data_IF_153473852008
#
_entry.id   IF_153473852008
#
_cell.length_a   1.000
_cell.length_b   1.000
_cell.length_c   1.000
_cell.angle_alpha   90.00
_cell.angle_beta   90.00
_cell.angle_gamma   90.00
#
_symmetry.space_group_name_H-M   'P 1'
#
loop_
_entity.id
_entity.type
_entity.pdbx_description
1 polymer ?
#
# COMPACT_ATOMS: atom_id res chain seq x y z
N UNK A 1 -24.74 13.85 -28.01
CA UNK A 1 -24.50 11.95 -28.52
C UNK A 1 -23.17 11.57 -27.49
N UNK A 2 -23.78 11.02 -26.59
CA UNK A 2 -22.98 9.53 -25.77
C UNK A 2 -22.87 8.45 -27.20
N UNK A 3 -22.36 7.47 -27.34
CA UNK A 3 -22.07 6.63 -28.45
C UNK A 3 -21.55 5.32 -26.68
N UNK A 4 -22.76 4.47 -26.82
CA UNK A 4 -22.25 3.45 -25.85
C UNK A 4 -21.89 2.74 -26.61
N UNK A 5 -20.50 1.66 -25.21
CA UNK A 5 -20.01 0.16 -25.90
C UNK A 5 -20.54 -0.35 -24.60
N UNK A 6 -21.14 -1.99 -25.29
CA UNK A 6 -21.70 -3.11 -24.59
C UNK A 6 -20.78 -4.08 -24.87
N UNK A 7 -20.84 -4.77 -23.45
CA UNK A 7 -20.00 -6.06 -23.32
C UNK A 7 -20.98 -7.22 -23.39
N UNK A 8 -20.70 -8.43 -23.95
CA UNK A 8 -21.03 -9.62 -24.02
C UNK A 8 -20.36 -10.48 -22.22
N UNK A 9 -21.61 -11.42 -21.90
CA UNK A 9 -21.28 -12.07 -20.91
C UNK A 9 -20.43 -13.42 -21.36
N UNK A 10 -19.10 -12.96 -21.43
CA UNK A 10 -17.90 -14.19 -21.76
C UNK A 10 -17.05 -14.28 -20.44
N UNK A 11 -17.71 -15.96 -20.42
CA UNK A 11 -17.59 -16.79 -18.83
C UNK A 11 -16.09 -17.77 -19.53
N UNK A 12 -15.78 -18.07 -20.59
CA UNK A 12 -14.53 -18.34 -21.60
C UNK A 12 -13.46 -16.96 -21.35
N UNK A 13 -13.84 -15.88 -21.38
CA UNK A 13 -12.45 -15.00 -21.69
C UNK A 13 -12.50 -15.01 -20.01
N UNK A 14 -13.17 -14.60 -19.14
CA UNK A 14 -13.40 -14.53 -17.45
C UNK A 14 -12.82 -16.09 -16.83
N UNK A 15 -12.73 -17.17 -17.58
CA UNK A 15 -12.43 -18.35 -16.65
C UNK A 15 -10.54 -18.40 -16.48
N UNK A 16 -10.17 -17.58 -17.51
CA UNK A 16 -8.53 -16.93 -17.12
C UNK A 16 -8.57 -15.94 -16.54
N UNK A 17 -8.85 -15.88 -15.05
CA UNK A 17 -9.23 -15.07 -14.10
C UNK A 17 -7.32 -14.56 -13.60
N UNK A 18 -6.13 -15.89 -14.37
CA UNK A 18 -4.81 -15.23 -13.77
C UNK A 18 -4.24 -13.86 -15.54
N UNK A 19 -5.21 -13.72 -16.12
CA UNK A 19 -4.76 -12.69 -17.61
C UNK A 19 -5.42 -11.83 -17.56
N UNK A 20 -7.27 -12.04 -17.03
CA UNK A 20 -8.56 -11.08 -17.69
C UNK A 20 -9.41 -10.81 -16.55
N UNK A 21 -9.60 -10.04 -16.53
CA UNK A 21 -10.79 -9.34 -15.53
C UNK A 21 -11.97 -10.19 -15.58
N UNK A 22 -12.50 -10.45 -14.17
CA UNK A 22 -14.00 -10.65 -14.28
C UNK A 22 -14.94 -9.99 -14.83
N UNK A 23 -15.30 -10.16 -16.00
CA UNK A 23 -16.42 -9.63 -16.87
C UNK A 23 -18.00 -10.31 -16.99
N UNK A 24 -17.87 -11.50 -16.02
CA UNK A 24 -18.98 -12.17 -16.33
C UNK A 24 -20.34 -11.33 -15.84
N UNK A 25 -19.77 -9.95 -15.13
CA UNK A 25 -21.16 -9.30 -14.66
C UNK A 25 -20.44 -7.93 -15.04
N UNK A 26 -21.12 -6.70 -15.69
CA UNK A 26 -21.32 -5.46 -16.04
C UNK A 26 -21.96 -4.71 -15.31
N UNK A 27 -21.24 -4.25 -13.94
CA UNK A 27 -21.69 -3.07 -13.25
C UNK A 27 -21.40 -2.08 -14.00
N UNK A 28 -22.78 -1.18 -14.40
CA UNK A 28 -22.76 0.01 -15.30
C UNK A 28 -23.83 0.92 -14.16
N UNK A 29 -23.69 1.57 -13.41
CA UNK A 29 -24.64 2.81 -12.95
C UNK A 29 -25.05 3.22 -14.25
N UNK A 30 -26.67 3.46 -14.44
CA UNK A 30 -27.15 4.06 -15.17
C UNK A 30 -27.90 5.28 -15.02
N UNK A 31 -28.01 6.56 -15.10
CA UNK A 31 -28.74 7.22 -14.59
C UNK A 31 -30.11 7.07 -15.46
N UNK A 32 -31.22 7.07 -14.93
CA UNK A 32 -32.71 6.79 -15.51
C UNK A 32 -33.76 8.15 -15.24
N UNK A 33 -33.80 8.55 -15.90
CA UNK A 33 -34.94 10.14 -15.83
C UNK A 33 -36.09 8.44 -15.69
N UNK A 34 -37.37 8.87 -14.88
CA UNK A 34 -38.18 8.50 -14.86
C UNK A 34 -38.62 7.85 -16.05
N UNK A 35 -38.39 6.34 -16.33
CA UNK A 35 -39.34 5.44 -17.11
C UNK A 35 -40.78 5.09 -17.17
N UNK A 36 -41.41 5.69 -18.17
CA UNK A 36 -42.60 5.16 -18.39
C UNK A 36 -43.60 5.85 -16.67
N UNK A 37 -44.45 5.89 -16.91
CA UNK A 37 -45.66 6.76 -16.49
C UNK A 37 -46.56 5.63 -15.43
N UNK A 38 -46.58 4.22 -15.86
CA UNK A 38 -48.26 3.63 -15.51
C UNK A 38 -47.91 2.28 -15.23
N UNK A 39 -46.31 2.16 -14.27
CA UNK A 39 -45.73 0.74 -13.91
C UNK A 39 -45.65 1.79 -12.29
N UNK A 40 -46.58 1.27 -11.43
CA UNK A 40 -46.51 1.42 -9.93
C UNK A 40 -44.97 0.95 -9.39
N UNK A 41 -44.39 -0.18 -9.82
CA UNK A 41 -42.99 -1.05 -9.54
C UNK A 41 -42.04 0.00 -10.30
N UNK A 42 -41.30 1.12 -9.67
CA UNK A 42 -39.90 1.53 -9.94
C UNK A 42 -38.60 0.43 -10.87
N UNK A 43 -38.73 -0.61 -10.16
CA UNK A 43 -37.81 -1.88 -10.76
C UNK A 43 -38.34 -2.30 -12.01
N UNK A 44 -39.63 -2.74 -12.09
CA UNK A 44 -39.48 -3.22 -13.50
C UNK A 44 -39.67 -1.78 -14.70
N UNK A 45 -39.91 -1.05 -13.84
CA UNK A 45 -39.84 0.48 -15.08
C UNK A 45 -38.24 0.82 -15.52
N UNK A 46 -37.36 0.46 -14.26
CA UNK A 46 -35.82 0.82 -14.70
C UNK A 46 -35.32 -0.31 -15.76
N UNK A 47 -35.82 -1.33 -15.36
CA UNK A 47 -34.96 -2.85 -15.88
C UNK A 47 -35.83 -2.82 -17.45
N UNK A 48 -37.18 -2.55 -17.34
CA UNK A 48 -37.71 -2.45 -18.93
C UNK A 48 -37.09 -1.19 -19.48
N UNK A 49 -36.34 0.10 -19.24
CA UNK A 49 -36.26 1.40 -20.05
C UNK A 49 -34.82 0.98 -20.15
N UNK A 50 -33.56 -0.23 -19.36
CA UNK A 50 -32.45 -0.14 -19.84
C UNK A 50 -32.44 -1.52 -20.57
N UNK A 51 -33.32 -2.12 -20.45
CA UNK A 51 -33.26 -3.47 -21.49
C UNK A 51 -33.68 -2.81 -22.75
N UNK A 52 -35.00 -1.69 -23.39
CA UNK A 52 -35.28 -0.93 -24.09
C UNK A 52 -33.76 -0.41 -24.79
N UNK A 53 -33.20 0.24 -23.88
CA UNK A 53 -31.75 0.71 -24.81
C UNK A 53 -31.04 -0.40 -24.96
N UNK A 54 -30.82 -1.50 -24.94
CA UNK A 54 -29.71 -2.43 -24.88
C UNK A 54 -30.07 -3.64 -25.34
N UNK A 55 -31.54 -4.43 -25.89
CA UNK A 55 -31.86 -4.66 -26.77
C UNK A 55 -31.14 -4.73 -27.89
N UNK A 56 -31.49 -3.11 -28.21
CA UNK A 56 -31.35 -2.72 -30.01
C UNK A 56 -29.81 -3.56 -30.24
N UNK A 57 -28.73 -4.06 -28.86
CA UNK A 57 -27.68 -4.35 -29.14
C UNK A 57 -27.58 -6.58 -28.70
N UNK A 58 -28.94 -7.03 -28.51
CA UNK A 58 -28.88 -8.07 -28.48
C UNK A 58 -28.29 -8.50 -26.73
N UNK A 59 -28.58 -7.63 -26.17
CA UNK A 59 -28.32 -7.90 -24.56
C UNK A 59 -29.60 -7.41 -23.99
N UNK A 60 -29.42 -8.25 -22.80
CA UNK A 60 -30.21 -8.53 -21.51
C UNK A 60 -29.85 -8.23 -20.36
N UNK A 61 -30.74 -6.81 -19.93
CA UNK A 61 -29.93 -6.10 -18.46
C UNK A 61 -30.79 -7.16 -17.50
N UNK A 62 -30.32 -7.14 -16.62
CA UNK A 62 -31.09 -7.29 -15.11
C UNK A 62 -30.73 -6.53 -14.17
N UNK A 63 -31.79 -5.93 -13.32
CA UNK A 63 -31.55 -4.73 -11.94
C UNK A 63 -31.17 -5.81 -11.20
N UNK A 64 -29.73 -5.74 -10.74
CA UNK A 64 -29.13 -6.49 -9.21
C UNK A 64 -29.20 -5.85 -8.15
N UNK A 65 -29.15 -4.53 -8.16
CA UNK A 65 -29.07 -3.60 -7.30
C UNK A 65 -29.19 -1.87 -7.34
N UNK A 66 -30.24 -1.08 -6.77
CA UNK A 66 -30.62 -0.43 -7.31
C UNK A 66 -30.56 0.70 -5.98
N UNK A 67 -29.30 1.68 -6.00
CA UNK A 67 -28.45 2.39 -5.56
C UNK A 67 -29.08 3.90 -5.81
N UNK A 68 -30.15 4.69 -4.48
CA UNK A 68 -30.36 6.21 -4.98
C UNK A 68 -29.15 6.98 -4.52
N UNK A 69 -28.72 7.49 -5.86
CA UNK A 69 -27.74 8.81 -5.33
C UNK A 69 -28.37 9.87 -4.98
N UNK A 70 -28.41 10.22 -3.71
CA UNK A 70 -28.33 11.70 -2.95
C UNK A 70 -27.14 12.32 -3.58
N UNK A 71 -27.70 13.45 -4.05
CA UNK A 71 -26.69 14.44 -4.22
C UNK A 71 -25.63 13.88 -4.05
N UNK A 72 -24.51 13.84 -4.96
CA UNK A 72 -22.79 13.91 -5.01
C UNK A 72 -22.41 15.39 -4.60
N UNK A 73 -22.43 15.77 -3.86
CA UNK A 73 -22.10 17.37 -3.06
C UNK A 73 -21.16 17.43 -1.36
N UNK A 74 -21.10 16.51 -0.66
CA UNK A 74 -20.52 16.09 0.72
C UNK A 74 -19.97 15.29 0.33
N UNK A 75 -18.53 15.62 -0.01
CA UNK A 75 -17.43 14.82 0.94
C UNK A 75 -17.38 15.09 2.08
N UNK A 76 -17.92 13.63 2.84
CA UNK A 76 -18.00 13.98 4.70
C UNK A 76 -16.81 13.47 4.73
N UNK A 77 -15.89 14.69 4.86
CA UNK A 77 -14.61 14.83 5.99
C UNK A 77 -15.25 14.28 7.13
N UNK A 78 -14.75 13.23 7.44
CA UNK A 78 -14.67 12.57 8.54
C UNK A 78 -14.07 13.81 9.58
N UNK A 79 -15.12 13.71 10.96
CA UNK A 79 -14.62 14.72 12.03
C UNK A 79 -13.34 14.60 12.14
N UNK A 80 -12.89 13.44 11.87
CA UNK A 80 -11.59 12.98 12.30
C UNK A 80 -10.21 13.97 11.82
N UNK A 81 -10.67 13.94 9.93
CA UNK A 81 -9.81 14.45 9.40
C UNK A 81 -9.80 16.14 9.69
N UNK A 82 -10.31 16.95 9.89
CA UNK A 82 -10.40 18.70 10.43
C UNK A 82 -9.74 18.46 11.30
N UNK A 83 -9.25 17.68 12.55
CA UNK A 83 -8.68 17.49 13.53
C UNK A 83 -7.08 17.70 12.97
N UNK A 84 -6.81 16.94 11.78
CA UNK A 84 -5.66 17.18 11.27
C UNK A 84 -5.20 18.12 10.60
N UNK A 85 -6.43 18.99 9.99
CA UNK A 85 -6.30 20.01 9.01
C UNK A 85 -5.88 21.18 10.28
N UNK A 86 -6.58 21.39 11.87
CA UNK A 86 -6.25 22.19 12.02
C UNK A 86 -4.94 21.80 12.80
N UNK A 87 -4.11 20.31 13.29
CA UNK A 87 -3.00 20.26 14.16
C UNK A 87 -1.76 21.06 12.79
N UNK A 88 -2.03 20.68 11.28
CA UNK A 88 -1.21 21.05 10.43
C UNK A 88 -1.01 22.63 10.06
N UNK A 89 -1.95 23.67 10.41
CA UNK A 89 -2.23 25.13 10.82
C UNK A 89 -1.53 25.38 11.45
N UNK A 90 -1.82 25.22 12.69
CA UNK A 90 -1.41 25.67 13.86
C UNK A 90 0.24 25.07 13.96
N UNK A 91 0.63 24.05 13.55
CA UNK A 91 1.71 24.28 13.32
C UNK A 91 2.98 25.03 12.13
N UNK A 92 1.93 25.07 11.08
CA UNK A 92 2.53 26.23 9.98
C UNK A 92 2.68 27.60 10.72
N UNK A 93 1.39 28.00 11.18
CA UNK A 93 1.45 29.40 11.96
C UNK A 93 2.87 29.28 13.01
N UNK A 94 3.05 28.44 13.96
CA UNK A 94 3.75 28.24 14.73
C UNK A 94 4.55 28.41 14.04
N UNK A 95 5.36 27.68 13.44
CA UNK A 95 6.56 27.53 12.01
C UNK A 95 7.13 29.02 11.48
N UNK A 96 5.82 29.65 11.23
CA UNK A 96 5.95 30.80 10.55
C UNK A 96 6.12 32.12 11.52
N UNK A 97 5.54 32.08 12.56
CA UNK A 97 5.83 33.36 13.85
C UNK A 97 7.30 32.43 14.19
N UNK A 98 7.58 31.72 14.59
CA UNK A 98 8.97 31.66 15.30
C UNK A 98 9.90 31.64 14.02
N UNK A 99 9.93 31.39 13.01
CA UNK A 99 10.83 31.89 12.34
C UNK A 99 11.14 33.56 11.84
N UNK A 100 9.23 34.63 11.49
CA UNK A 100 9.66 36.23 11.75
C UNK A 100 10.22 35.79 12.86
N UNK A 101 9.79 35.67 14.47
CA UNK A 101 10.84 36.38 15.40
C UNK A 101 12.21 36.38 15.76
N UNK A 102 12.55 35.21 15.40
CA UNK A 102 13.89 34.65 14.60
C UNK A 102 14.57 36.15 13.59
N UNK A 103 14.25 35.95 12.80
CA UNK A 103 14.58 37.14 11.88
C UNK A 103 14.41 38.53 12.15
N UNK A 104 13.93 38.96 13.10
CA UNK A 104 13.23 40.23 13.88
C UNK A 104 14.63 40.36 14.46
N UNK A 105 14.58 39.35 15.55
CA UNK A 105 15.55 38.98 16.56
C UNK A 105 16.96 39.62 16.36
N UNK A 106 17.23 38.41 15.00
CA UNK A 106 18.35 38.90 14.24
C UNK A 106 18.34 40.57 13.96
N UNK A 107 17.61 41.15 13.49
CA UNK A 107 17.93 42.52 13.09
C UNK A 107 17.71 43.49 14.09
N UNK A 108 17.22 42.88 15.77
CA UNK A 108 17.03 44.01 16.45
C UNK A 108 18.10 43.37 17.50
N UNK A 109 19.16 42.48 17.68
CA UNK A 109 20.19 41.98 18.73
C UNK A 109 19.91 41.50 19.59
N UNK A 110 19.31 40.78 19.83
CA UNK A 110 18.15 40.28 21.01
C UNK A 110 18.40 38.83 20.78
N UNK A 111 19.14 38.40 20.53
CA UNK A 111 19.29 36.82 19.98
C UNK A 111 19.50 35.14 20.86
N UNK A 112 18.61 35.76 22.08
CA UNK A 112 17.68 34.75 23.15
C UNK A 112 16.34 34.86 23.34
N UNK A 113 15.94 34.08 22.26
CA UNK A 113 14.49 34.04 22.51
C UNK A 113 14.28 33.02 23.32
N UNK A 114 13.06 32.37 23.25
CA UNK A 114 12.44 31.16 24.36
C UNK A 114 12.96 30.37 23.48
N UNK A 115 13.42 28.95 24.13
CA UNK A 115 14.08 28.10 23.56
C UNK A 115 12.98 27.06 22.35
N UNK A 116 11.76 27.17 23.10
CA UNK A 116 10.62 25.98 22.67
C UNK A 116 10.02 26.89 21.49
N UNK A 117 10.19 28.09 21.46
CA UNK A 117 9.53 29.21 20.41
C UNK A 117 10.61 28.66 19.07
N UNK A 118 11.86 28.96 19.52
CA UNK A 118 13.36 28.40 18.72
C UNK A 118 13.26 27.17 17.86
N UNK A 119 12.59 25.93 18.63
CA UNK A 119 12.38 24.83 18.17
C UNK A 119 11.62 24.81 16.76
N UNK A 120 10.87 25.43 16.80
CA UNK A 120 9.70 26.08 15.67
C UNK A 120 10.69 26.73 14.11
N UNK A 121 11.96 27.21 14.60
CA UNK A 121 12.25 28.22 13.22
C UNK A 121 13.18 27.35 12.52
N UNK A 122 12.42 27.72 11.03
CA UNK A 122 12.97 27.66 9.92
C UNK A 122 14.51 27.74 9.59
N UNK A 123 14.80 28.92 9.86
CA UNK A 123 16.29 29.22 10.14
C UNK A 123 17.47 28.47 10.73
N UNK A 124 16.89 28.06 12.09
CA UNK A 124 17.70 27.77 12.86
C UNK A 124 17.93 26.18 12.83
N UNK A 125 16.83 25.23 12.40
CA UNK A 125 16.72 24.07 11.53
C UNK A 125 17.47 24.14 10.65
N UNK A 126 17.71 25.16 9.65
CA UNK A 126 18.34 24.75 8.18
C UNK A 126 19.61 25.26 8.64
N UNK A 127 20.06 25.84 9.51
CA UNK A 127 21.95 25.51 9.91
C UNK A 127 21.40 24.53 10.00
N UNK A 128 20.95 23.63 11.18
CA UNK A 128 21.30 22.28 11.67
C UNK A 128 21.56 21.39 10.68
N UNK A 129 20.39 21.58 9.89
CA UNK A 129 20.36 20.31 8.31
C UNK A 129 21.94 20.82 7.94
N UNK A 130 22.43 21.99 7.38
CA UNK A 130 23.74 22.54 6.71
C UNK A 130 24.94 22.30 7.33
N UNK A 131 24.74 21.96 8.51
CA UNK A 131 26.09 21.92 9.60
C UNK A 131 26.86 20.84 9.19
N UNK A 132 27.64 21.25 8.83
CA UNK A 132 29.09 20.67 8.48
C UNK A 132 29.95 19.37 9.44
N UNK A 133 29.19 18.45 9.08
CA UNK A 133 29.62 17.07 9.97
C UNK A 133 31.06 16.69 10.00
N UNK A 134 31.96 17.54 9.39
CA UNK A 134 33.25 16.96 10.30
C UNK A 134 33.62 17.38 11.43
N UNK A 135 32.78 18.42 11.94
CA UNK A 135 32.99 19.13 12.85
C UNK A 135 32.06 18.15 14.15
N UNK A 136 33.01 18.23 15.56
CA UNK A 136 31.90 17.23 16.20
C UNK A 136 30.75 17.92 17.13
N UNK A 137 30.13 17.73 16.90
CA UNK A 137 28.15 17.97 17.10
C UNK A 137 28.30 18.22 18.59
N UNK A 138 28.41 19.47 19.32
CA UNK A 138 28.26 19.38 21.02
C UNK A 138 26.59 19.41 21.06
N UNK A 139 25.51 18.98 20.61
CA UNK A 139 24.09 19.34 20.47
C UNK A 139 24.03 17.24 21.59
N UNK A 140 24.20 17.59 22.99
CA UNK A 140 23.67 16.60 23.41
C UNK A 140 22.42 16.36 23.33
N UNK A 141 21.18 17.15 22.93
CA UNK A 141 19.97 16.59 22.58
C UNK A 141 19.54 15.42 21.98
N UNK A 142 20.29 15.64 20.54
CA UNK A 142 20.21 14.58 19.97
C UNK A 142 20.38 13.16 19.89
N UNK A 143 21.57 12.95 20.81
CA UNK A 143 22.22 11.85 21.54
C UNK A 143 21.04 10.82 22.45
N UNK A 144 19.65 11.90 22.71
CA UNK A 144 18.85 10.88 23.89
C UNK A 144 17.88 10.53 22.97
N UNK A 145 17.91 11.06 21.91
CA UNK A 145 16.53 11.16 20.95
C UNK A 145 17.04 9.83 19.67
N UNK A 146 18.47 9.45 19.96
CA UNK A 146 18.94 8.59 19.07
C UNK A 146 18.06 7.43 18.92
N UNK A 147 18.15 6.74 19.99
CA UNK A 147 17.20 5.37 20.33
C UNK A 147 15.30 5.65 19.61
N UNK A 148 15.27 6.82 19.40
CA UNK A 148 13.86 6.84 19.05
C UNK A 148 14.18 7.79 17.10
N UNK A 149 15.04 6.44 16.96
CA UNK A 149 14.87 6.80 15.20
C UNK A 149 13.55 7.00 14.12
N UNK A 150 12.41 6.54 14.75
CA UNK A 150 11.50 6.73 13.82
C UNK A 150 10.71 7.58 14.21
N UNK A 151 11.16 8.76 15.14
CA UNK A 151 10.34 9.76 15.49
C UNK A 151 10.61 11.01 14.20
N UNK A 152 11.63 10.66 13.33
CA UNK A 152 12.55 11.10 12.42
C UNK A 152 11.62 11.15 11.05
N UNK A 153 10.80 9.88 10.75
CA UNK A 153 9.95 9.78 9.69
C UNK A 153 8.69 10.46 10.12
N UNK A 154 7.81 10.13 11.27
CA UNK A 154 6.49 10.62 11.82
C UNK A 154 6.19 12.06 10.91
N UNK A 155 6.98 12.78 11.26
CA UNK A 155 6.64 14.38 10.42
C UNK A 155 6.50 14.39 9.24
N UNK A 156 7.38 13.75 8.37
CA UNK A 156 6.92 13.09 6.96
C UNK A 156 5.98 12.34 6.39
N UNK A 157 5.53 11.56 7.08
CA UNK A 157 4.97 10.71 7.23
C UNK A 157 3.63 11.21 7.07
N UNK A 158 3.21 12.32 8.07
CA UNK A 158 2.01 12.58 8.39
C UNK A 158 1.57 13.95 7.55
N UNK A 159 2.83 14.48 6.86
CA UNK A 159 3.01 15.26 5.92
C UNK A 159 2.14 14.89 4.16
N UNK A 160 2.82 13.82 4.40
CA UNK A 160 2.12 12.87 2.87
C UNK A 160 0.57 12.24 3.21
N UNK A 161 0.50 12.16 4.65
CA UNK A 161 -0.99 11.71 4.69
C UNK A 161 -1.82 12.77 4.50
N UNK A 162 -1.59 13.56 5.12
CA UNK A 162 -2.34 15.23 4.85
C UNK A 162 -2.28 15.38 3.22
N UNK A 163 -1.04 15.89 2.62
CA UNK A 163 -1.46 15.63 0.87
C UNK A 163 -2.11 14.67 0.39
N UNK A 164 -2.49 13.81 0.38
CA UNK A 164 -3.04 12.88 0.11
C UNK A 164 -4.55 12.89 0.44
N UNK A 165 -4.81 13.80 1.28
CA UNK A 165 -6.12 13.38 2.02
C UNK A 165 -6.63 14.69 1.01
N UNK A 166 -5.79 16.14 1.38
CA UNK A 166 -6.11 17.17 0.90
C UNK A 166 -6.06 17.93 -0.32
N UNK A 167 -5.10 18.05 -0.47
CA UNK A 167 -4.48 18.55 -1.95
C UNK A 167 -4.26 17.98 -2.74
N UNK A 168 -3.84 16.21 -2.73
CA UNK A 168 -4.24 15.06 -3.98
C UNK A 168 -5.15 15.39 -4.78
N UNK A 169 -6.46 15.33 -4.26
CA UNK A 169 -7.90 14.92 -4.91
C UNK A 169 -8.14 16.05 -5.94
N UNK A 170 -7.33 17.53 -5.61
CA UNK A 170 -7.55 18.29 -6.06
C UNK A 170 -6.52 19.17 -7.49
N UNK A 171 -5.79 18.56 -7.35
CA UNK A 171 -5.04 18.49 -8.70
C UNK A 171 -5.14 17.97 -9.71
N UNK A 172 -5.84 16.96 -9.77
CA UNK A 172 -6.42 16.59 -11.42
C UNK A 172 -7.49 16.14 -11.53
N UNK A 173 -8.37 16.22 -12.71
CA UNK A 173 -9.49 15.09 -13.34
C UNK A 173 -9.14 14.16 -14.04
N UNK A 174 -9.77 12.84 -14.14
CA UNK A 174 -9.94 11.93 -14.95
C UNK A 174 -10.55 11.10 -14.83
N UNK A 175 -10.89 10.05 -15.90
CA UNK A 175 -11.87 8.93 -16.09
C UNK A 175 -11.61 7.87 -14.62
N UNK A 176 -10.57 7.62 -13.85
CA UNK A 176 -10.62 7.09 -13.28
C UNK A 176 -9.90 7.73 -11.70
N UNK A 177 -10.13 8.85 -11.95
CA UNK A 177 -9.44 10.25 -10.88
C UNK A 177 -10.77 9.61 -9.53
N UNK A 178 -11.83 9.41 -9.38
CA UNK A 178 -12.81 9.25 -8.81
C UNK A 178 -12.57 8.26 -7.96
N UNK A 179 -12.21 7.02 -8.53
CA UNK A 179 -12.46 5.55 -8.34
C UNK A 179 -10.74 5.21 -7.73
N UNK A 180 -9.79 6.14 -7.87
CA UNK A 180 -8.50 6.00 -7.39
C UNK A 180 -8.43 6.96 -6.44
N UNK A 181 -8.41 8.14 -6.96
CA UNK A 181 -7.40 9.41 -6.15
C UNK A 181 -9.04 9.96 -5.18
N UNK A 182 -9.97 10.06 -4.96
CA UNK A 182 -10.69 10.62 -4.76
C UNK A 182 -11.14 9.46 -3.48
N UNK A 183 -11.02 8.26 -4.07
CA UNK A 183 -11.62 7.09 -3.28
C UNK A 183 -10.76 7.33 -1.98
N UNK A 184 -8.88 6.54 -2.44
CA UNK A 184 -8.49 7.03 -1.71
C UNK A 184 -7.68 7.72 -0.43
N UNK A 185 -8.32 9.51 -1.42
CA UNK A 185 -8.48 10.20 -0.16
C UNK A 185 -9.21 10.09 0.86
N UNK A 186 -10.72 9.61 0.53
CA UNK A 186 -11.74 9.08 1.26
C UNK A 186 -11.38 8.09 2.75
N UNK A 187 -10.84 7.13 2.07
CA UNK A 187 -10.45 5.68 3.45
C UNK A 187 -9.33 6.22 4.13
N UNK A 188 -8.42 6.84 3.29
CA UNK A 188 -7.46 8.13 4.38
C UNK A 188 -7.92 8.81 5.32
N UNK A 189 -9.15 9.65 4.81
CA UNK A 189 -9.85 10.40 6.09
C UNK A 189 -9.95 9.92 7.03
N UNK A 190 -10.90 8.54 7.00
CA UNK A 190 -11.77 7.81 8.03
C UNK A 190 -10.58 6.89 9.09
N UNK A 191 -9.52 6.98 8.41
CA UNK A 191 -8.29 6.05 9.38
C UNK A 191 -6.76 6.64 9.41
N UNK A 192 -6.41 8.00 9.42
CA UNK A 192 -5.55 8.92 9.30
C UNK A 192 -4.59 8.23 10.41
N UNK A 193 -5.36 8.14 11.69
CA UNK A 193 -4.89 7.48 12.71
C UNK A 193 -3.95 6.49 13.20
N UNK A 194 -4.40 5.43 11.76
CA UNK A 194 -3.55 4.50 12.11
C UNK A 194 -2.09 4.74 11.51
N UNK A 195 -2.37 5.71 10.47
CA UNK A 195 -0.30 6.19 10.16
C UNK A 195 0.25 6.57 11.21
N UNK A 196 -0.67 7.38 12.08
CA UNK A 196 0.10 7.95 13.03
C UNK A 196 0.47 7.00 14.32
N UNK A 197 -0.30 6.23 14.32
CA UNK A 197 -0.17 5.01 15.66
C UNK A 197 1.12 3.65 14.56
N UNK A 198 1.45 4.08 13.73
CA UNK A 198 1.83 2.93 12.47
C UNK A 198 1.53 1.42 13.26
N UNK A 199 -0.09 1.32 12.73
CA UNK A 199 -0.82 0.04 12.54
C UNK A 199 -1.73 -0.13 11.74
N UNK A 200 -1.67 0.39 10.24
CA UNK A 200 -2.13 0.65 9.27
C UNK A 200 -1.92 -0.76 8.57
N UNK A 201 -0.66 -1.86 9.15
CA UNK A 201 -0.42 -3.10 8.33
C UNK A 201 -1.46 -4.41 8.90
N UNK A 202 -2.38 -3.93 10.22
CA UNK A 202 -3.37 -4.24 10.62
C UNK A 202 -4.97 -4.15 10.00
N UNK A 203 -4.61 -3.52 9.14
CA UNK A 203 -6.11 -2.88 8.58
C UNK A 203 -7.10 -3.88 7.89
N UNK A 204 -8.38 -3.80 7.44
CA UNK A 204 -9.22 -4.95 6.87
C UNK A 204 -8.96 -4.59 5.42
N UNK A 205 -8.94 -5.48 4.49
CA UNK A 205 -8.54 -5.31 2.99
C UNK A 205 -9.86 -4.49 2.30
N UNK A 206 -9.30 -3.81 1.43
CA UNK A 206 -10.50 -2.95 0.63
C UNK A 206 -10.29 -1.24 1.60
N UNK A 207 -9.79 -0.82 2.42
CA UNK A 207 -9.85 0.16 3.11
C UNK A 207 -9.02 0.61 3.54
N UNK A 208 -7.39 0.25 2.26
CA UNK A 208 -6.48 0.37 2.69
C UNK A 208 -5.76 1.55 1.93
N UNK A 209 -5.43 2.30 2.64
CA UNK A 209 -4.52 3.93 2.06
C UNK A 209 -3.39 3.95 2.54
N UNK A 210 -2.58 5.00 1.31
CA UNK A 210 -1.16 5.06 1.28
C UNK A 210 -0.81 3.53 1.79
N UNK A 211 -1.20 2.91 0.44
CA UNK A 211 -0.45 1.63 0.35
C UNK A 211 1.06 0.80 0.55
N UNK A 212 1.69 1.85 -0.16
CA UNK A 212 3.25 1.67 0.18
C UNK A 212 3.92 2.48 1.08
N UNK A 213 3.06 2.51 2.43
CA UNK A 213 3.66 2.73 3.41
C UNK A 213 3.69 1.48 4.46
N UNK A 214 3.00 0.55 4.21
CA UNK A 214 3.05 -0.19 5.06
C UNK A 214 4.25 -1.09 5.59
N UNK A 215 5.28 -0.45 5.22
CA UNK A 215 6.60 -1.23 5.93
C UNK A 215 6.62 -0.20 6.88
N UNK A 216 6.56 0.87 6.90
CA UNK A 216 6.78 1.84 8.09
C UNK A 216 6.64 1.34 8.95
N UNK A 217 4.98 1.08 8.95
CA UNK A 217 4.67 0.22 10.31
C UNK A 217 4.80 -0.40 10.88
N UNK A 218 5.35 -1.69 10.16
CA UNK A 218 6.04 -3.03 10.19
C UNK A 218 7.97 -2.64 11.09
N UNK A 219 8.38 -1.49 10.53
CA UNK A 219 9.54 -1.03 10.86
C UNK A 219 9.65 -0.48 12.46
N UNK A 220 8.34 0.39 12.62
CA UNK A 220 7.99 0.82 13.84
C UNK A 220 7.94 -0.19 14.77
N UNK A 221 7.26 -1.05 14.37
CA UNK A 221 6.75 -2.67 15.29
C UNK A 221 7.81 -3.10 15.59
N UNK A 222 8.92 -3.40 14.92
CA UNK A 222 9.94 -4.10 14.97
C UNK A 222 11.05 -3.37 15.98
N UNK A 223 11.05 -2.16 15.64
CA UNK A 223 11.82 -1.08 16.20
C UNK A 223 11.66 -1.12 17.63
N UNK A 224 10.33 -0.64 18.12
CA UNK A 224 10.05 -0.94 19.75
C UNK A 224 10.11 -2.67 20.16
N UNK A 225 10.25 -3.63 19.72
CA UNK A 225 10.16 -4.98 19.94
C UNK A 225 12.13 -4.71 20.07
N UNK A 226 12.45 -4.33 19.28
CA UNK A 226 13.95 -4.82 19.21
C UNK A 226 15.10 -4.03 20.39
N UNK A 227 14.19 -2.70 20.52
CA UNK A 227 14.18 -2.02 21.83
C UNK A 227 14.47 -2.96 23.39
N UNK A 228 13.58 -3.70 23.15
CA UNK A 228 12.84 -4.54 23.90
C UNK A 228 13.84 -5.94 24.10
N UNK A 229 13.67 -6.38 23.46
CA UNK A 229 14.68 -7.36 22.87
C UNK A 229 16.40 -7.18 23.42
N UNK A 230 17.11 -6.31 22.98
CA UNK A 230 18.11 -5.17 22.88
C UNK A 230 18.81 -5.04 24.61
N UNK A 231 17.40 -4.48 25.41
CA UNK A 231 17.17 -4.52 26.72
C UNK A 231 17.94 -5.64 27.59
N UNK A 232 17.37 -6.68 27.20
CA UNK A 232 17.13 -8.20 27.81
C UNK A 232 18.33 -8.28 27.52
N UNK A 233 18.83 -8.36 26.04
CA UNK A 233 20.46 -8.84 25.89
C UNK A 233 21.80 -8.43 26.29
N UNK A 234 21.52 -7.23 26.73
CA UNK A 234 22.27 -6.21 27.34
C UNK A 234 22.25 -6.73 28.95
N UNK A 235 21.49 -7.01 29.17
CA UNK A 235 21.02 -7.73 30.47
C UNK A 235 21.61 -8.86 30.75
N UNK A 236 21.64 -9.90 30.11
CA UNK A 236 21.86 -11.28 30.24
C UNK A 236 22.74 -11.40 28.89
N UNK A 237 24.17 -10.80 28.77
CA UNK A 237 24.88 -11.02 27.22
C UNK A 237 25.04 -12.39 26.62
N UNK A 238 25.16 -13.60 28.34
CA UNK A 238 25.70 -14.85 27.88
C UNK A 238 24.41 -15.43 26.92
N UNK A 239 23.01 -14.90 26.55
CA UNK A 239 21.79 -15.65 26.07
C UNK A 239 21.44 -14.83 24.48
N UNK A 240 22.96 -13.78 24.41
CA UNK A 240 22.40 -12.89 22.79
C UNK A 240 22.23 -14.39 21.79
N UNK A 241 23.60 -14.75 21.74
CA UNK A 241 23.20 -15.88 20.07
C UNK A 241 22.46 -16.91 20.34
N UNK A 242 22.13 -17.48 21.44
CA UNK A 242 21.16 -18.82 21.96
C UNK A 242 19.74 -17.61 21.24
N UNK A 243 19.19 -16.66 21.63
CA UNK A 243 18.32 -16.01 21.84
C UNK A 243 18.03 -15.29 20.17
N UNK A 244 18.95 -14.82 19.96
CA UNK A 244 19.01 -14.22 18.17
C UNK A 244 19.00 -15.45 17.32
N UNK A 245 19.67 -16.57 17.51
CA UNK A 245 19.48 -17.77 16.42
C UNK A 245 17.86 -18.35 16.78
N UNK A 246 17.40 -18.40 18.40
CA UNK A 246 16.24 -18.73 18.59
C UNK A 246 15.24 -17.83 17.70
N UNK A 247 14.77 -16.93 17.50
CA UNK A 247 14.17 -15.63 17.12
C UNK A 247 14.34 -15.96 15.58
N UNK A 248 15.72 -16.04 15.26
CA UNK A 248 16.12 -16.28 13.44
C UNK A 248 15.12 -17.53 12.92
N UNK A 249 15.18 -18.42 13.65
CA UNK A 249 14.81 -19.83 13.41
C UNK A 249 13.04 -20.06 13.19
N UNK A 250 12.70 -19.77 14.77
CA UNK A 250 11.48 -19.77 14.97
C UNK A 250 10.53 -18.87 13.62
N UNK A 251 11.17 -17.45 13.26
CA UNK A 251 10.55 -16.53 12.72
C UNK A 251 10.25 -16.76 10.99
N UNK A 252 11.76 -17.89 11.01
CA UNK A 252 11.76 -18.43 9.08
C UNK A 252 10.52 -19.60 8.96
N UNK A 253 11.03 -20.76 10.11
CA UNK A 253 9.93 -21.69 10.30
C UNK A 253 8.51 -21.03 10.25
N UNK A 254 7.84 -20.16 10.69
CA UNK A 254 6.71 -19.95 11.23
C UNK A 254 5.97 -19.32 9.78
N UNK A 255 6.93 -18.48 9.09
CA UNK A 255 6.69 -17.89 7.74
C UNK A 255 7.08 -19.10 6.49
N UNK A 256 7.66 -20.07 7.01
CA UNK A 256 7.03 -21.13 5.54
C UNK A 256 6.30 -21.76 5.89
N UNK A 257 5.68 -22.47 7.43
CA UNK A 257 4.70 -23.13 7.78
C UNK A 257 3.34 -21.92 7.56
N UNK A 258 3.12 -20.87 7.25
CA UNK A 258 1.77 -19.98 7.34
C UNK A 258 1.95 -19.92 5.52
N UNK A 259 2.55 -20.32 4.66
CA UNK A 259 2.91 -20.70 3.26
C UNK A 259 2.39 -22.08 2.97
N UNK A 260 2.88 -22.80 3.52
CA UNK A 260 2.76 -24.07 3.07
C UNK A 260 1.09 -24.31 3.37
N UNK A 261 0.71 -23.69 4.64
CA UNK A 261 -0.64 -24.03 5.66
C UNK A 261 -2.22 -23.68 4.55
N UNK A 262 -1.32 -21.96 4.31
CA UNK A 262 -2.38 -21.49 3.55
C UNK A 262 -2.33 -21.42 1.83
N UNK A 263 -1.27 -22.54 1.25
CA UNK A 263 -0.85 -22.75 -0.05
C UNK A 263 -0.88 -21.32 -0.83
N UNK A 264 0.07 -20.09 -0.10
CA UNK A 264 -0.13 -18.91 -0.90
C UNK A 264 0.80 -18.71 -1.93
N UNK A 265 0.89 -18.09 -2.58
CA UNK A 265 1.98 -18.20 -3.74
C UNK A 265 3.12 -17.29 -3.23
N UNK A 266 4.09 -17.57 -3.97
CA UNK A 266 5.86 -16.60 -3.37
C UNK A 266 5.64 -15.62 -3.69
N UNK A 267 4.78 -15.31 -5.17
CA UNK A 267 5.18 -14.47 -5.72
C UNK A 267 3.95 -13.24 -5.89
N UNK A 268 4.04 -11.68 -5.33
CA UNK A 268 2.94 -10.79 -4.90
C UNK A 268 2.58 -10.48 -6.08
N UNK A 269 3.37 -10.16 -7.44
CA UNK A 269 3.33 -9.85 -8.73
C UNK A 269 3.11 -10.72 -9.71
N UNK A 270 1.98 -11.72 -9.56
CA UNK A 270 1.51 -12.94 -10.09
C UNK A 270 0.32 -13.41 -9.53
N UNK A 271 -0.54 -11.96 -9.05
CA UNK A 271 -2.05 -11.44 -8.94
C UNK A 271 -2.71 -11.71 -9.97
N UNK A 272 -4.14 -12.02 -10.27
CA UNK A 272 -5.18 -11.87 -10.98
C UNK A 272 -5.05 -10.04 -11.04
N UNK A 273 -5.54 -9.65 -12.40
CA UNK A 273 -5.78 -8.52 -12.87
C UNK A 273 -7.22 -8.08 -11.63
N UNK A 274 -8.01 -9.16 -11.56
CA UNK A 274 -8.81 -8.53 -10.37
C UNK A 274 -8.73 -8.13 -9.05
N UNK A 275 -7.75 -9.33 -8.49
CA UNK A 275 -7.38 -8.52 -7.18
C UNK A 275 -6.85 -7.13 -7.33
N UNK A 276 -5.82 -6.95 -7.94
CA UNK A 276 -5.17 -5.89 -8.44
C UNK A 276 -6.27 -4.62 -8.55
N UNK A 277 -6.88 -4.66 -9.30
CA UNK A 277 -8.52 -3.97 -9.66
C UNK A 277 -9.52 -3.93 -8.53
N UNK A 278 -9.58 -4.77 -7.37
CA UNK A 278 -10.01 -4.65 -5.80
C UNK A 278 -9.06 -4.48 -4.74
N UNK A 279 -7.99 -3.75 -5.13
CA UNK A 279 -7.41 -3.04 -4.07
C UNK A 279 -7.09 -4.47 -2.93
N UNK A 280 -6.43 -5.93 -3.78
CA UNK A 280 -6.23 -7.25 -2.71
C UNK A 280 -7.62 -7.65 -1.94
N UNK A 281 -9.16 -6.98 -1.89
CA UNK A 281 -9.99 -7.29 -1.19
C UNK A 281 -10.14 -8.80 -0.88
N UNK A 282 -10.25 -9.36 -1.82
CA UNK A 282 -10.47 -11.07 -1.94
C UNK A 282 -9.26 -11.72 -1.67
N UNK A 283 -8.01 -11.12 -1.29
CA UNK A 283 -6.61 -11.87 -1.62
C UNK A 283 -6.31 -12.23 -0.04
N UNK A 284 -6.25 -13.46 0.04
CA UNK A 284 -5.95 -13.68 1.48
C UNK A 284 -3.92 -13.92 1.29
N UNK A 285 -3.33 -13.35 0.50
CA UNK A 285 -1.63 -13.09 0.39
C UNK A 285 -1.35 -12.28 1.36
N UNK A 286 -2.37 -10.61 0.93
CA UNK A 286 -1.85 -9.79 1.41
C UNK A 286 -1.58 -9.26 3.10
N UNK A 287 -2.69 -9.85 3.65
CA UNK A 287 -3.14 -9.88 4.93
C UNK A 287 -2.20 -11.34 6.13
N UNK A 288 -1.93 -11.90 5.54
CA UNK A 288 -1.26 -13.31 5.74
C UNK A 288 -0.01 -13.40 5.79
N UNK A 289 0.87 -12.96 4.76
CA UNK A 289 2.00 -13.05 4.50
C UNK A 289 2.69 -11.48 4.62
N UNK A 290 2.03 -11.05 3.46
CA UNK A 290 2.99 -9.53 3.37
C UNK A 290 2.92 -8.41 4.37
N UNK A 291 1.63 -7.89 5.02
CA UNK A 291 1.65 -7.19 5.56
C UNK A 291 2.32 -7.34 7.48
N UNK A 292 1.85 -8.51 7.78
CA UNK A 292 2.40 -9.01 9.02
C UNK A 292 3.79 -8.74 9.66
N UNK A 293 3.49 -7.45 10.37
CA UNK A 293 5.61 -7.80 11.32
C UNK A 293 6.25 -8.97 11.63
N UNK A 294 5.33 -9.76 12.02
CA UNK A 294 6.34 -10.75 12.25
C UNK A 294 6.92 -11.58 11.36
N UNK A 295 6.16 -11.51 9.94
CA UNK A 295 6.62 -12.02 8.80
C UNK A 295 7.39 -11.78 8.08
N UNK A 296 8.13 -10.34 8.77
CA UNK A 296 9.20 -9.00 8.26
C UNK A 296 10.59 -9.80 9.34
N UNK A 297 10.10 -10.10 10.74
CA UNK A 297 10.75 -10.68 12.07
C UNK A 297 12.14 -11.18 11.44
N UNK A 298 12.60 -11.93 10.65
CA UNK A 298 13.65 -12.70 10.64
C UNK A 298 14.58 -11.75 9.53
N UNK A 299 14.28 -11.04 8.85
CA UNK A 299 15.45 -10.05 8.43
C UNK A 299 15.93 -8.80 9.69
N UNK A 300 14.88 -8.41 10.33
CA UNK A 300 15.31 -7.37 11.51
C UNK A 300 16.23 -8.21 12.51
N UNK A 301 15.52 -9.45 12.71
CA UNK A 301 16.96 -10.00 13.36
C UNK A 301 18.05 -10.16 13.32
N UNK A 302 18.07 -10.68 11.80
CA UNK A 302 19.74 -10.50 10.92
C UNK A 302 20.38 -9.17 11.00
N UNK A 303 19.65 -8.07 11.30
CA UNK A 303 20.19 -7.26 11.36
C UNK A 303 21.01 -6.89 12.80
N UNK A 304 20.03 -7.05 13.49
CA UNK A 304 20.37 -7.07 15.07
C UNK A 304 21.43 -8.25 15.64
N UNK A 305 21.83 -8.82 14.92
CA UNK A 305 22.67 -9.83 14.80
C UNK A 305 23.70 -9.85 14.16
N UNK A 306 23.84 -9.14 12.83
CA UNK A 306 25.36 -8.32 12.25
C UNK A 306 25.83 -7.22 13.37
N UNK A 307 24.75 -6.51 13.93
CA UNK A 307 24.90 -5.04 14.98
C UNK A 307 25.66 -6.16 15.91
N UNK A 308 25.73 -6.93 16.70
CA UNK A 308 26.37 -7.61 17.87
C UNK A 308 27.56 -8.31 17.25
N UNK A 309 27.68 -8.87 16.07
CA UNK A 309 29.11 -8.54 15.76
C UNK A 309 30.08 -8.14 15.38
N UNK A 310 29.43 -6.88 14.96
CA UNK A 310 30.00 -6.04 14.56
C UNK A 310 30.61 -5.09 15.76
N UNK A 311 29.76 -4.84 17.00
CA UNK A 311 29.92 -4.89 18.21
C UNK A 311 31.13 -5.40 18.43
N UNK A 312 31.20 -6.60 18.67
CA UNK A 312 32.26 -7.75 19.01
C UNK A 312 33.69 -7.45 18.45
N UNK A 313 33.44 -6.96 17.03
CA UNK A 313 34.59 -7.48 16.51
C UNK A 313 35.24 -5.87 16.97
N UNK A 314 34.67 -4.87 16.75
CA UNK A 314 35.14 -3.53 17.16
C UNK A 314 35.72 -3.71 18.34
N UNK A 315 35.13 -4.08 19.87
CA UNK A 315 35.60 -4.34 20.95
C UNK A 315 36.90 -5.19 20.37
N UNK A 316 37.06 -5.87 20.39
CA UNK A 316 38.62 -7.47 19.54
C UNK A 316 39.30 -6.70 18.99
N UNK A 317 39.12 -5.61 18.69
CA UNK A 317 40.30 -4.61 17.73
C UNK A 317 40.42 -5.79 15.93
N UNK A 318 39.76 -6.33 15.87
CA UNK A 318 39.69 -7.42 14.98
C UNK A 318 39.74 -6.55 13.73
N UNK A 319 40.95 -6.27 12.86
CA UNK A 319 40.31 -5.78 11.46
C UNK A 319 40.25 -6.66 10.26
N UNK A 320 38.71 -6.48 9.82
CA UNK A 320 38.06 -7.13 8.95
C UNK A 320 38.90 -6.38 7.71
N UNK A 321 38.73 -8.06 6.61
CA UNK A 321 39.72 -7.63 5.54
C UNK A 321 38.88 -7.51 4.34
N UNK A 322 38.64 -6.09 4.23
CA UNK A 322 37.78 -5.23 3.54
C UNK A 322 36.97 -6.24 1.72
N UNK A 323 38.57 -6.70 1.45
CA UNK A 323 38.27 -7.64 0.75
C UNK A 323 37.21 -9.03 0.20
N UNK A 324 37.36 -9.89 1.42
CA UNK A 324 36.44 -10.92 1.27
C UNK A 324 35.00 -10.36 2.15
N UNK A 325 35.07 -9.30 2.29
CA UNK A 325 33.75 -8.28 2.42
C UNK A 325 32.98 -7.87 1.49
N UNK A 326 33.70 -7.69 0.55
CA UNK A 326 33.90 -6.80 -0.64
C UNK A 326 33.23 -8.32 -1.46
N UNK A 327 33.66 -9.16 -1.71
CA UNK A 327 33.69 -10.31 -1.86
C UNK A 327 32.35 -11.12 -1.79
N UNK A 328 32.03 -11.27 -0.55
CA UNK A 328 30.51 -11.84 0.17
C UNK A 328 29.61 -10.85 -0.47
N UNK A 329 29.85 -9.44 -0.38
CA UNK A 329 28.58 -8.49 -1.16
C UNK A 329 28.18 -8.68 -2.35
N UNK A 330 29.71 -8.60 -3.21
CA UNK A 330 29.42 -9.21 -4.53
C UNK A 330 28.49 -9.96 -5.08
N UNK A 331 29.32 -11.28 -4.45
CA UNK A 331 28.13 -12.41 -4.56
C UNK A 331 27.54 -12.32 -3.92
N UNK A 332 26.75 -11.99 -3.09
CA UNK A 332 25.71 -12.07 -2.53
C UNK A 332 24.28 -11.58 -3.69
N UNK A 333 25.01 -10.02 -4.34
CA UNK A 333 24.41 -9.41 -5.07
C UNK A 333 23.92 -10.47 -6.45
N UNK A 334 25.13 -10.64 -7.00
CA UNK A 334 25.10 -11.38 -8.08
C UNK A 334 24.57 -12.83 -8.14
N UNK A 335 24.54 -13.66 -6.88
CA UNK A 335 23.52 -14.83 -6.81
C UNK A 335 21.87 -14.44 -6.99
N UNK A 336 21.63 -13.06 -6.30
CA UNK A 336 20.28 -12.30 -6.07
C UNK A 336 19.80 -12.20 -7.60
N UNK A 337 20.88 -11.28 -8.44
CA UNK A 337 20.43 -10.96 -9.90
C UNK A 337 19.96 -12.09 -11.08
N UNK A 338 20.92 -13.34 -10.43
CA UNK A 338 21.11 -14.64 -11.29
C UNK A 338 19.34 -15.76 -10.43
N UNK A 339 18.96 -15.73 -9.77
CA UNK A 339 18.21 -16.20 -8.89
C UNK A 339 17.13 -16.04 -10.13
N UNK A 340 16.43 -14.90 -10.21
CA UNK A 340 15.13 -14.74 -11.51
C UNK A 340 15.36 -15.28 -12.39
N UNK A 341 16.63 -15.05 -13.22
CA UNK A 341 16.66 -15.69 -14.96
C UNK A 341 16.71 -17.36 -14.33
N UNK A 342 17.21 -17.95 -13.40
CA UNK A 342 17.26 -19.35 -13.55
C UNK A 342 16.18 -19.58 -13.13
N UNK A 343 15.18 -18.81 -11.83
CA UNK A 343 13.77 -19.50 -11.70
C UNK A 343 13.45 -19.46 -12.86
N UNK A 344 13.57 -18.47 -13.87
CA UNK A 344 12.21 -18.04 -15.31
C UNK A 344 12.80 -19.51 -16.34
N UNK A 345 14.16 -19.66 -16.28
CA UNK A 345 14.39 -20.61 -17.46
C UNK A 345 14.72 -22.26 -16.78
N UNK A 346 14.89 -22.48 -15.58
CA UNK A 346 15.09 -23.54 -14.89
C UNK A 346 13.91 -24.32 -14.14
N UNK A 347 13.23 -23.54 -13.29
CA UNK A 347 12.32 -23.66 -12.48
C UNK A 347 11.02 -23.86 -13.00
N UNK A 348 10.59 -23.06 -13.54
CA UNK A 348 9.58 -22.71 -14.63
C UNK A 348 8.71 -23.99 -15.55
N UNK A 349 10.27 -23.82 -16.59
CA UNK A 349 9.73 -25.00 -17.24
C UNK A 349 9.74 -26.35 -16.93
N UNK A 350 10.70 -26.81 -15.85
CA UNK A 350 10.46 -28.00 -14.85
C UNK A 350 9.41 -27.92 -14.35
N UNK A 351 8.49 -27.30 -13.73
CA UNK A 351 7.24 -27.24 -13.44
C UNK A 351 6.14 -27.37 -14.94
N UNK A 352 6.25 -26.75 -15.07
CA UNK A 352 5.20 -27.04 -16.24
C UNK A 352 5.82 -28.47 -17.20
N UNK A 353 6.72 -29.03 -17.48
CA UNK A 353 7.35 -30.19 -17.47
C UNK A 353 6.08 -31.12 -16.71
N UNK A 354 6.73 -31.17 -15.40
CA UNK A 354 6.12 -32.38 -14.37
C UNK A 354 4.18 -31.89 -14.95
N UNK A 355 3.84 -30.94 -14.49
CA UNK A 355 2.47 -30.91 -14.74
C UNK A 355 1.91 -31.67 -16.38
N UNK A 356 2.83 -31.44 -17.33
CA UNK A 356 2.27 -31.98 -18.83
C UNK A 356 2.41 -33.81 -18.64
N UNK A 357 3.58 -33.97 -17.82
CA UNK A 357 4.26 -35.44 -17.36
C UNK A 357 3.10 -36.37 -16.09
N UNK A 358 2.78 -35.76 -15.77
CA UNK A 358 1.96 -36.47 -14.92
C UNK A 358 0.33 -36.15 -14.21
N UNK A 359 -0.19 -34.53 -14.72
CA UNK A 359 -1.39 -34.33 -15.08
C UNK A 359 -2.40 -34.90 -16.16
N UNK A 360 -1.37 -35.33 -16.79
CA UNK A 360 -2.08 -36.79 -18.26
C UNK A 360 -2.81 -37.49 -17.58
N UNK A 361 -2.36 -37.94 -16.45
CA UNK A 361 -3.02 -39.33 -15.78
C UNK A 361 -3.95 -39.44 -15.13
N UNK A 362 -4.88 -37.94 -14.62
CA UNK A 362 -6.23 -38.14 -14.11
C UNK A 362 -7.24 -38.12 -15.44
N UNK A 363 -8.44 -38.95 -15.28
CA UNK A 363 -9.19 -39.49 -16.06
C UNK A 363 -10.02 -37.99 -16.18
N UNK A 364 -10.26 -37.63 -17.45
CA UNK A 364 -11.40 -36.09 -17.36
C UNK A 364 -12.83 -36.80 -17.56
N UNK A 365 -13.49 -36.43 -16.07
CA UNK A 365 -14.62 -36.25 -16.66
C UNK A 365 -15.56 -35.31 -17.42
N UNK A 366 -16.22 -36.02 -18.14
CA UNK A 366 -16.44 -34.75 -19.36
C UNK A 366 -17.82 -34.23 -18.94
N UNK A 367 -17.28 -32.98 -19.23
CA UNK A 367 -19.11 -31.53 -18.73
C UNK A 367 -18.96 -31.68 -20.56
N UNK A 368 -20.53 -31.74 -20.68
CA UNK A 368 -21.51 -31.96 -21.71
C UNK A 368 -21.24 -30.63 -22.38
N UNK A 369 -20.76 -31.00 -23.87
CA UNK A 369 -20.55 -30.36 -25.05
C UNK A 369 -22.02 -29.49 -25.49
N UNK A 370 -22.42 -27.76 -25.29
CA UNK A 370 -23.00 -27.37 -25.99
C UNK A 370 -22.35 -27.04 -27.17
N UNK A 371 -23.77 -26.98 -28.86
CA UNK A 371 -22.81 -26.81 -29.83
C UNK A 371 -22.23 -25.43 -29.63
N UNK A 372 -21.35 -24.76 -30.96
CA UNK A 372 -20.49 -24.13 -31.21
C UNK A 372 -21.64 -22.72 -32.25
N UNK A 373 -21.71 -21.68 -31.24
CA UNK A 373 -22.38 -20.60 -32.07
C UNK A 373 -21.44 -19.71 -32.46
N UNK A 374 -20.50 -19.53 -33.49
CA UNK A 374 -20.04 -18.55 -34.16
C UNK A 374 -19.33 -17.48 -33.20
N UNK A 375 -18.04 -17.47 -33.61
CA UNK A 375 -16.84 -16.30 -33.13
C UNK A 375 -17.21 -15.11 -33.65
N UNK A 376 -17.39 -14.59 -33.05
CA UNK A 376 -17.42 -12.33 -33.04
C UNK A 376 -16.46 -11.66 -32.59
N UNK A 377 -15.03 -11.46 -33.11
CA UNK A 377 -14.26 -10.86 -32.68
C UNK A 377 -14.34 -9.27 -31.99
N UNK A 378 -13.24 -8.73 -31.61
CA UNK A 378 -12.87 -7.47 -31.76
C UNK A 378 -13.80 -5.83 -31.32
N UNK A 379 -13.20 -5.18 -31.33
CA UNK A 379 -11.72 -4.49 -30.69
C UNK A 379 -11.85 -2.90 -29.78
N UNK A 380 -10.54 -2.87 -28.82
CA UNK A 380 -11.10 -1.71 -28.02
C UNK A 380 -11.31 0.06 -28.32
N UNK A 381 -11.85 0.93 -27.74
CA UNK A 381 -10.88 1.98 -28.25
C UNK A 381 -11.73 3.12 -26.40
N UNK A 382 -11.32 3.49 -26.08
CA UNK A 382 -11.79 4.86 -25.11
C UNK A 382 -11.69 6.35 -25.40
N UNK A 383 -12.76 7.01 -25.15
CA UNK A 383 -12.53 8.21 -25.66
C UNK A 383 -13.86 9.01 -24.37
N UNK A 384 -13.02 10.06 -23.83
CA UNK A 384 -13.67 10.71 -23.00
C UNK A 384 -15.05 11.73 -23.23
N UNK A 385 -16.07 11.84 -22.61
CA UNK A 385 -16.88 13.47 -22.72
C UNK A 385 -16.68 14.06 -21.83
N UNK A 386 -16.61 15.62 -21.84
CA UNK A 386 -16.78 16.57 -20.58
C UNK A 386 -17.81 16.41 -19.92
N UNK A 387 -17.96 17.41 -18.29
CA UNK A 387 -18.39 17.85 -17.73
C UNK A 387 -20.04 18.14 -19.01
N UNK A 388 -21.02 17.91 -17.89
CA UNK A 388 -22.30 18.97 -18.38
C UNK A 388 -22.65 18.78 -17.09
N UNK A 389 -23.53 19.54 -15.99
CA UNK A 389 -24.05 19.38 -15.18
C UNK A 389 -25.34 19.66 -15.86
N UNK A 390 -26.57 19.33 -14.99
CA UNK A 390 -27.62 19.97 -14.75
C UNK A 390 -28.95 18.76 -13.61
N UNK A 391 -28.69 18.55 -11.95
CA UNK A 391 -29.53 19.55 -11.51
C UNK A 391 -31.13 19.87 -12.60
N UNK A 392 -32.29 19.20 -12.16
CA UNK A 392 -32.97 20.30 -11.25
C UNK A 392 -33.68 18.89 -9.88
#
# INVERSE_FOLDING_TARGET
MPRFILKRRDNEYSSQSLKHYNRSQIHRGVCVSRCDGNTSDWRAAAEKCVNETVQQYGLEAELLNATWCSTVGESRNSQSSQVLWVVVILLLVLTLLATGLHILGDKCGRCDGNKYLMAFSLKKNWHILNYDRSKPRHDARMKDLACLEGMRLTPVAIFALWFTIAWYPQLGSGPQWAWIVDREAHDCSERWWYHVLYVHNHIPLGKFCMGHTWYLAVDMQLHIIGILVLLLLMRYPFLTSAVLAFLLLATTVAAGCVTYLYQLSPIITAQSPEDLRTFFLNSSILPKLYLPSWMNMSGYVCGMATAFIHSHYKKAAIKLNQKKISLLITTSVVTYLLCIPICLIVELPMVQLWKAVFESLEPVHPTEDHAPTSPKFDLVASIRRNQVNCQA
#
